data_IF_337347187340
#
_entry.id   IF_337347187340
#
_cell.length_a   1.000
_cell.length_b   1.000
_cell.length_c   1.000
_cell.angle_alpha   90.00
_cell.angle_beta   90.00
_cell.angle_gamma   90.00
#
_symmetry.space_group_name_H-M   'P 1'
#
loop_
_entity.id
_entity.type
_entity.pdbx_description
1 polymer ?
#
# COMPACT_ATOMS: atom_id res chain seq x y z
N UNK A 1 4.10 -41.45 6.54
CA UNK A 1 5.90 -40.70 6.33
C UNK A 1 5.92 -39.26 6.44
N UNK A 2 6.48 -38.64 7.74
CA UNK A 2 6.07 -36.85 8.03
C UNK A 2 6.51 -35.77 6.65
N UNK A 3 5.86 -35.38 6.39
CA UNK A 3 5.72 -33.92 5.52
C UNK A 3 7.30 -33.30 6.13
N UNK A 4 8.04 -32.72 5.53
CA UNK A 4 9.22 -31.90 5.87
C UNK A 4 8.45 -30.90 5.19
N UNK A 5 8.05 -29.01 5.81
CA UNK A 5 8.45 -28.06 5.32
C UNK A 5 9.28 -27.32 5.06
N UNK A 6 9.59 -26.31 4.23
CA UNK A 6 10.72 -25.61 4.05
C UNK A 6 10.65 -24.29 5.20
N UNK A 7 12.13 -24.52 5.97
CA UNK A 7 12.30 -23.47 7.09
C UNK A 7 12.86 -22.84 5.94
N UNK A 8 11.96 -21.86 6.26
CA UNK A 8 12.06 -20.19 6.07
C UNK A 8 13.38 -19.24 6.97
N UNK A 9 14.55 -18.71 6.77
CA UNK A 9 15.27 -18.13 7.74
C UNK A 9 14.50 -17.40 8.26
N UNK A 10 14.44 -16.87 10.00
CA UNK A 10 13.58 -16.11 10.25
C UNK A 10 14.67 -14.41 10.19
N UNK A 11 13.97 -13.21 9.96
CA UNK A 11 14.18 -11.97 9.62
C UNK A 11 15.65 -11.40 10.60
N UNK A 12 15.66 -12.01 12.00
CA UNK A 12 16.58 -11.95 12.90
C UNK A 12 18.05 -12.52 12.29
N UNK A 13 17.92 -13.51 11.63
CA UNK A 13 18.84 -14.69 10.90
C UNK A 13 19.56 -13.82 10.09
N UNK A 14 19.00 -12.80 9.06
CA UNK A 14 19.43 -12.20 8.30
C UNK A 14 20.05 -10.94 8.69
N UNK A 15 19.22 -10.34 9.91
CA UNK A 15 19.97 -9.44 10.32
C UNK A 15 21.88 -9.54 10.92
N UNK A 16 21.53 -10.43 11.65
CA UNK A 16 22.92 -10.76 11.78
C UNK A 16 24.14 -11.90 11.46
N UNK A 17 23.65 -12.09 9.94
CA UNK A 17 24.40 -12.40 8.71
C UNK A 17 24.68 -11.08 8.16
N UNK A 18 24.08 -10.38 8.28
CA UNK A 18 24.20 -8.45 8.24
C UNK A 18 25.61 -8.19 8.65
N UNK A 19 25.36 -8.56 9.81
CA UNK A 19 26.48 -7.61 11.07
C UNK A 19 27.95 -8.64 10.84
N UNK A 20 27.69 -9.63 10.88
CA UNK A 20 29.41 -10.33 10.60
C UNK A 20 29.65 -10.22 9.38
N UNK A 21 29.18 -10.05 7.82
CA UNK A 21 29.60 -9.64 7.04
C UNK A 21 30.34 -8.13 6.83
N UNK A 22 29.82 -7.27 7.42
CA UNK A 22 29.81 -5.90 7.77
C UNK A 22 30.93 -5.38 8.51
N UNK A 23 31.72 -6.60 9.32
CA UNK A 23 33.06 -6.69 9.83
C UNK A 23 34.38 -7.28 8.97
N UNK A 24 33.82 -8.12 8.12
CA UNK A 24 34.38 -8.48 7.36
C UNK A 24 35.31 -8.14 5.97
N UNK A 25 34.61 -6.62 5.87
CA UNK A 25 35.10 -5.92 4.99
C UNK A 25 35.29 -4.80 4.78
N UNK A 26 36.27 -5.11 5.82
CA UNK A 26 37.55 -4.13 6.46
C UNK A 26 38.61 -3.55 5.36
N UNK A 27 39.49 -5.38 4.91
CA UNK A 27 40.24 -4.97 3.87
C UNK A 27 39.94 -4.94 2.42
N UNK A 28 39.72 -3.56 2.20
CA UNK A 28 38.96 -3.37 0.54
C UNK A 28 40.33 -2.60 -0.08
N UNK A 29 40.18 -2.90 -1.70
CA UNK A 29 41.33 -2.90 -2.49
C UNK A 29 40.37 -1.23 -3.08
N UNK A 30 40.94 -0.63 -3.68
CA UNK A 30 40.88 0.94 -4.64
C UNK A 30 39.52 1.01 -5.31
N UNK A 31 39.75 -0.28 -5.84
CA UNK A 31 38.51 -0.60 -6.67
C UNK A 31 37.46 -0.89 -6.19
N UNK A 32 37.42 -1.51 -5.15
CA UNK A 32 36.50 -2.05 -4.44
C UNK A 32 35.31 -0.64 -3.49
N UNK A 33 36.73 -0.23 -3.23
CA UNK A 33 35.93 1.41 -2.50
C UNK A 33 34.98 2.17 -3.28
N UNK A 34 35.82 1.99 -4.85
CA UNK A 34 34.80 2.25 -5.80
C UNK A 34 33.49 2.02 -6.17
N UNK A 35 34.01 0.68 -5.98
CA UNK A 35 32.49 0.03 -5.78
C UNK A 35 31.53 0.29 -4.93
N UNK A 36 31.70 0.33 -3.91
CA UNK A 36 31.07 0.47 -2.51
C UNK A 36 30.30 1.78 -2.80
N UNK A 37 31.41 3.25 -3.12
CA UNK A 37 30.37 3.96 -3.13
C UNK A 37 29.25 4.15 -4.27
N UNK A 38 29.39 3.49 -5.08
CA UNK A 38 27.88 3.75 -6.20
C UNK A 38 26.93 2.23 -5.54
N UNK A 39 27.30 1.26 -5.03
CA UNK A 39 25.87 0.76 -4.12
C UNK A 39 25.58 1.44 -3.25
N UNK A 40 26.68 2.63 -2.31
CA UNK A 40 25.68 3.27 -1.18
C UNK A 40 24.81 4.07 -2.13
N UNK A 41 25.15 4.55 -3.39
CA UNK A 41 24.09 5.45 -4.13
C UNK A 41 22.81 4.62 -4.56
N UNK A 42 22.92 3.48 -5.03
CA UNK A 42 21.82 2.98 -5.50
C UNK A 42 20.92 2.20 -4.15
N UNK A 43 21.75 2.23 -3.24
CA UNK A 43 21.58 1.79 -1.43
C UNK A 43 19.87 3.29 -1.21
N UNK A 44 20.49 4.37 -2.09
CA UNK A 44 19.06 5.53 -1.51
C UNK A 44 18.02 5.38 -2.57
N UNK A 45 17.99 4.82 -4.04
CA UNK A 45 17.09 4.73 -4.39
C UNK A 45 16.16 3.52 -4.41
N UNK A 46 16.56 2.62 -3.38
CA UNK A 46 16.64 0.87 -3.19
C UNK A 46 16.76 -0.09 -3.71
N UNK A 47 17.89 0.13 -4.66
CA UNK A 47 18.44 -0.43 -5.37
C UNK A 47 19.76 -1.63 -4.74
N UNK A 48 19.59 -2.42 -3.77
CA UNK A 48 20.75 -3.31 -3.31
C UNK A 48 20.95 -4.47 -4.16
N UNK A 49 22.28 -4.81 -3.41
CA UNK A 49 22.91 -5.72 -4.37
C UNK A 49 22.94 -7.05 -4.04
N UNK A 50 22.31 -8.43 -4.34
CA UNK A 50 22.20 -9.58 -3.96
C UNK A 50 23.15 -10.32 -3.63
N UNK A 51 23.11 -10.66 -2.45
CA UNK A 51 24.91 -11.54 -2.03
C UNK A 51 24.41 -13.05 -2.36
N UNK A 52 23.85 -13.41 -2.62
CA UNK A 52 23.40 -15.08 -3.57
C UNK A 52 23.10 -14.56 -4.75
N UNK A 53 23.54 -14.98 -5.68
CA UNK A 53 23.21 -15.01 -7.59
C UNK A 53 21.35 -15.73 -7.48
N UNK A 54 20.18 -15.29 -7.63
CA UNK A 54 19.36 -16.15 -8.03
C UNK A 54 19.55 -17.42 -8.93
N UNK A 55 18.84 -18.70 -9.07
CA UNK A 55 19.40 -19.65 -9.50
C UNK A 55 18.46 -19.16 -10.70
N UNK A 56 16.87 -18.10 -10.69
CA UNK A 56 16.09 -18.09 -12.17
C UNK A 56 16.74 -17.12 -12.73
N UNK A 57 17.82 -16.37 -11.91
CA UNK A 57 17.98 -15.08 -12.48
C UNK A 57 19.38 -15.02 -12.16
N UNK A 58 20.35 -15.87 -12.61
CA UNK A 58 21.84 -15.90 -12.45
C UNK A 58 23.06 -14.77 -12.81
N UNK A 59 22.12 -13.88 -13.99
CA UNK A 59 23.14 -12.87 -14.80
C UNK A 59 22.93 -10.93 -13.60
N UNK A 60 21.81 -11.33 -12.94
CA UNK A 60 21.01 -10.21 -11.89
C UNK A 60 21.97 -10.28 -10.97
N UNK A 61 22.49 -8.74 -10.59
CA UNK A 61 23.35 -8.73 -9.10
C UNK A 61 22.56 -7.92 -8.36
N UNK A 62 21.47 -6.60 -8.63
CA UNK A 62 20.89 -6.30 -8.21
C UNK A 62 19.45 -6.38 -8.28
N UNK A 63 18.72 -6.06 -7.12
CA UNK A 63 16.71 -6.26 -6.92
C UNK A 63 16.40 -4.53 -6.42
N UNK A 64 15.65 -4.07 -6.98
CA UNK A 64 14.82 -2.68 -6.78
C UNK A 64 13.62 -3.20 -5.82
N UNK A 65 14.00 -2.72 -4.91
CA UNK A 65 12.98 -3.34 -3.76
C UNK A 65 11.45 -2.60 -3.49
N UNK A 66 11.81 -1.68 -4.35
CA UNK A 66 10.70 -0.76 -5.12
C UNK A 66 9.91 -0.93 -5.96
N UNK A 67 10.61 -1.63 -7.12
CA UNK A 67 10.00 -1.92 -8.15
C UNK A 67 9.42 -3.44 -8.02
N UNK A 68 10.34 -4.30 -6.98
CA UNK A 68 10.75 -5.81 -7.34
C UNK A 68 11.09 -6.30 -8.52
N UNK A 69 11.93 -5.88 -9.00
CA UNK A 69 12.59 -5.74 -10.28
C UNK A 69 14.31 -6.07 -10.30
N UNK A 70 14.74 -7.56 -11.07
CA UNK A 70 15.50 -7.50 -10.89
C UNK A 70 16.49 -6.60 -11.87
N UNK A 71 17.75 -6.47 -11.78
CA UNK A 71 18.83 -5.31 -12.40
C UNK A 71 20.29 -6.08 -12.93
N UNK A 72 20.49 -6.00 -13.98
CA UNK A 72 21.63 -6.96 -14.33
C UNK A 72 23.30 -6.10 -13.54
N UNK A 73 22.88 -4.67 -13.60
CA UNK A 73 24.56 -4.37 -13.38
C UNK A 73 24.17 -2.67 -13.16
N UNK A 74 25.24 -1.97 -12.44
CA UNK A 74 25.03 -0.63 -12.21
C UNK A 74 24.22 0.52 -12.93
N UNK A 75 25.00 -0.16 -14.62
CA UNK A 75 24.31 0.89 -15.65
C UNK A 75 22.69 0.35 -15.65
N UNK A 76 22.28 -0.48 -15.73
CA UNK A 76 20.80 -0.77 -15.71
C UNK A 76 20.18 -0.51 -14.58
N UNK A 77 20.91 0.20 -13.31
CA UNK A 77 20.13 0.65 -12.06
C UNK A 77 20.00 2.16 -12.53
N UNK A 78 20.81 2.40 -12.51
CA UNK A 78 20.74 4.05 -12.68
C UNK A 78 19.60 4.25 -14.38
N UNK A 79 19.55 3.40 -15.26
CA UNK A 79 18.78 3.34 -16.20
C UNK A 79 17.34 3.23 -15.84
N UNK A 80 17.03 2.30 -14.78
CA UNK A 80 15.70 1.79 -14.03
C UNK A 80 16.00 3.27 -12.96
N UNK A 81 16.07 3.52 -12.23
CA UNK A 81 16.46 4.89 -11.69
C UNK A 81 15.35 6.13 -12.44
N UNK A 82 16.02 6.14 -13.58
CA UNK A 82 15.28 7.16 -14.38
C UNK A 82 13.58 6.67 -15.22
N UNK A 83 13.33 5.64 -14.86
CA UNK A 83 12.11 5.36 -15.25
C UNK A 83 10.92 5.39 -14.59
N UNK A 84 10.08 6.19 -15.36
CA UNK A 84 8.16 6.28 -14.97
C UNK A 84 8.19 5.67 -13.61
N UNK A 85 8.10 4.20 -13.54
CA UNK A 85 7.52 3.11 -12.82
C UNK A 85 7.94 3.37 -11.52
N UNK A 86 9.49 3.56 -11.78
CA UNK A 86 10.47 3.49 -10.40
C UNK A 86 10.49 5.39 -9.70
N UNK A 87 10.25 6.03 -10.23
CA UNK A 87 9.90 7.40 -10.21
C UNK A 87 8.67 7.72 -8.83
N UNK A 88 7.61 6.66 -9.76
CA UNK A 88 6.02 6.53 -9.36
C UNK A 88 6.26 5.75 -8.32
N UNK A 89 6.75 4.65 -8.20
CA UNK A 89 6.85 3.80 -6.71
C UNK A 89 7.83 4.77 -5.60
N UNK A 90 8.58 5.24 -5.96
CA UNK A 90 9.22 5.90 -4.89
C UNK A 90 8.52 7.29 -4.67
N UNK A 91 7.63 7.81 -5.24
CA UNK A 91 6.65 9.11 -4.93
C UNK A 91 5.83 8.24 -4.01
N UNK A 92 5.12 7.58 -4.45
CA UNK A 92 3.98 6.73 -3.38
C UNK A 92 4.31 6.17 -2.01
N UNK A 93 5.96 5.67 -2.07
CA UNK A 93 6.22 4.88 -0.99
C UNK A 93 6.99 6.06 -0.13
N UNK A 94 6.88 7.41 -0.64
CA UNK A 94 7.08 8.55 0.12
C UNK A 94 6.54 9.27 1.03
N UNK A 95 4.91 8.96 -0.03
CA UNK A 95 3.28 9.55 0.28
C UNK A 95 2.94 7.97 1.75
N UNK A 96 3.00 7.61 1.64
CA UNK A 96 2.83 6.10 2.72
C UNK A 96 3.19 6.29 4.04
N UNK A 97 4.83 6.46 3.46
CA UNK A 97 5.73 6.73 4.97
C UNK A 97 5.44 8.43 5.66
N UNK A 98 5.02 9.03 4.97
CA UNK A 98 4.17 10.36 5.72
C UNK A 98 2.91 10.02 6.35
N UNK A 99 1.93 9.73 5.33
CA UNK A 99 1.26 8.92 6.13
C UNK A 99 0.56 7.94 7.30
N UNK A 100 2.18 6.93 7.31
CA UNK A 100 2.23 6.36 8.89
C UNK A 100 2.94 7.13 9.70
N UNK A 101 3.49 8.09 9.42
CA UNK A 101 4.49 9.10 10.25
C UNK A 101 3.63 10.07 10.73
N UNK A 102 2.22 10.13 10.52
CA UNK A 102 1.15 11.26 10.85
C UNK A 102 1.23 11.01 12.65
N UNK A 103 1.49 11.80 13.76
CA UNK A 103 1.31 11.95 15.24
C UNK A 103 -0.39 11.52 15.30
N UNK A 104 -0.66 11.06 16.64
CA UNK A 104 -1.95 10.89 16.71
C UNK A 104 -2.80 12.10 16.80
N UNK A 105 -3.81 12.20 16.33
CA UNK A 105 -4.97 13.84 16.50
C UNK A 105 -4.78 13.48 17.63
N UNK A 106 -4.72 15.25 18.05
CA UNK A 106 -5.09 15.79 19.59
C UNK A 106 -6.53 16.08 19.85
N UNK A 107 -7.07 15.56 21.09
CA UNK A 107 -8.49 16.10 22.01
C UNK A 107 -9.71 17.16 21.17
N UNK A 108 -9.14 17.77 20.79
CA UNK A 108 -9.34 19.09 20.13
C UNK A 108 -9.84 18.27 18.64
N UNK A 109 -8.76 18.35 17.71
CA UNK A 109 -9.18 18.14 16.50
C UNK A 109 -10.54 16.29 16.25
N UNK A 110 -10.20 15.97 17.45
CA UNK A 110 -11.13 14.85 16.91
C UNK A 110 -13.14 15.16 17.43
N UNK A 111 -12.34 16.13 18.84
CA UNK A 111 -13.38 16.94 18.92
C UNK A 111 -14.43 17.84 17.97
N UNK A 112 -13.70 18.25 17.14
CA UNK A 112 -14.27 19.02 16.22
C UNK A 112 -14.26 18.41 14.74
N UNK A 113 -13.72 16.95 15.02
CA UNK A 113 -14.48 15.91 13.83
C UNK A 113 -15.58 15.14 14.28
N UNK A 114 -16.01 14.68 15.14
CA UNK A 114 -17.40 14.68 15.87
C UNK A 114 -18.04 15.35 15.94
N UNK A 115 -17.82 16.70 15.73
CA UNK A 115 -18.89 17.89 15.72
C UNK A 115 -19.18 17.97 14.04
N UNK A 116 -18.21 17.73 13.51
CA UNK A 116 -18.97 18.36 11.74
C UNK A 116 -19.22 16.92 11.22
N UNK A 117 -19.11 15.69 11.94
CA UNK A 117 -19.91 14.54 11.55
C UNK A 117 -21.10 14.16 11.80
N UNK A 118 -21.55 14.46 13.21
CA UNK A 118 -22.87 14.56 13.72
C UNK A 118 -23.72 16.04 13.14
N UNK A 119 -23.22 17.05 12.66
CA UNK A 119 -23.60 18.02 12.50
C UNK A 119 -24.24 18.00 10.92
N UNK A 120 -23.56 17.06 10.00
CA UNK A 120 -23.58 16.78 8.55
C UNK A 120 -24.96 15.60 8.58
N UNK A 121 -24.86 14.95 9.31
CA UNK A 121 -25.86 13.86 9.28
C UNK A 121 -26.97 14.31 10.26
N UNK A 122 -27.14 15.38 11.03
CA UNK A 122 -28.31 16.14 11.40
C UNK A 122 -28.64 17.15 10.49
N UNK A 123 -27.78 17.17 9.62
CA UNK A 123 -28.32 18.77 8.43
C UNK A 123 -28.42 17.89 6.93
N UNK A 124 -27.93 16.84 6.40
CA UNK A 124 -28.27 16.50 5.31
C UNK A 124 -28.72 14.71 5.25
N UNK A 125 -28.95 14.14 6.80
CA UNK A 125 -29.19 13.22 6.70
C UNK A 125 -30.78 12.74 6.88
N UNK A 126 -31.12 11.85 6.87
CA UNK A 126 -33.30 11.56 7.13
C UNK A 126 -33.25 11.07 8.77
N UNK A 127 -34.28 12.27 8.89
CA UNK A 127 -34.67 12.26 10.12
C UNK A 127 -35.59 11.01 9.86
N UNK A 128 -36.27 10.66 11.55
CA UNK A 128 -37.39 9.77 11.83
C UNK A 128 -38.38 11.04 11.05
N UNK A 129 -38.71 11.84 11.07
CA UNK A 129 -39.91 12.58 10.43
C UNK A 129 -39.79 12.68 8.85
N UNK A 130 -38.54 12.93 8.46
CA UNK A 130 -37.97 12.19 6.76
C UNK A 130 -38.54 10.91 6.61
N UNK A 131 -37.94 10.16 7.09
CA UNK A 131 -39.17 8.41 7.08
C UNK A 131 -40.60 8.46 7.27
N UNK A 132 -41.13 9.19 8.27
CA UNK A 132 -42.63 8.56 8.44
C UNK A 132 -42.83 9.81 7.14
N UNK A 133 -42.53 10.75 6.58
CA UNK A 133 -43.07 11.00 5.43
C UNK A 133 -43.12 10.38 4.14
N UNK A 134 -42.16 10.17 4.20
CA UNK A 134 -41.77 8.72 3.16
C UNK A 134 -42.30 7.43 3.41
N UNK A 135 -42.57 6.68 4.65
CA UNK A 135 -43.51 5.72 4.27
C UNK A 135 -45.38 5.91 4.32
N UNK A 136 -45.67 7.47 4.72
CA UNK A 136 -46.82 8.30 4.19
C UNK A 136 -46.81 7.96 2.91
N UNK A 137 -46.22 8.69 2.18
CA UNK A 137 -45.66 8.53 0.20
C UNK A 137 -46.25 6.85 -0.10
N UNK A 138 -45.45 5.99 0.55
CA UNK A 138 -45.48 4.64 0.20
C UNK A 138 -46.80 4.24 0.27
N UNK A 139 -47.41 4.17 1.09
CA UNK A 139 -48.74 3.94 1.96
C UNK A 139 -49.73 4.32 0.81
N UNK A 140 -49.88 6.01 0.29
CA UNK A 140 -50.61 6.52 -0.66
C UNK A 140 -50.17 5.89 -1.98
N UNK A 141 -49.20 5.82 -2.52
CA UNK A 141 -48.73 4.87 -3.64
C UNK A 141 -49.31 3.50 -4.20
N UNK A 142 -49.40 3.21 -2.72
CA UNK A 142 -49.99 1.56 -2.92
C UNK A 142 -51.29 1.57 -2.92
N UNK A 143 -52.10 1.86 -2.61
CA UNK A 143 -53.66 2.71 -2.60
C UNK A 143 -54.19 2.86 -3.97
N UNK A 144 -53.56 3.82 -4.47
CA UNK A 144 -53.69 4.17 -5.92
C UNK A 144 -52.96 2.67 -6.58
N UNK A 145 -52.20 2.15 -6.72
CA UNK A 145 -51.86 1.33 -7.72
C UNK A 145 -52.67 0.08 -7.69
N UNK A 146 -53.19 -0.29 -6.04
CA UNK A 146 -54.27 -1.33 -5.65
C UNK A 146 -55.47 -1.22 -6.89
N UNK A 147 -56.16 0.17 -6.30
CA UNK A 147 -57.06 0.68 -7.06
C UNK A 147 -57.22 0.22 -8.23
N UNK A 148 -56.32 0.87 -9.17
CA UNK A 148 -56.07 0.99 -10.45
C UNK A 148 -55.70 -0.75 -10.79
N UNK A 149 -55.35 -1.59 -10.15
CA UNK A 149 -55.18 -2.78 -10.56
C UNK A 149 -56.26 -3.68 -10.50
N UNK A 150 -57.40 -3.35 -9.34
CA UNK A 150 -58.17 -3.96 -8.96
C UNK A 150 -59.41 -3.60 -9.79
N UNK A 151 -59.12 -2.26 -10.69
CA UNK A 151 -60.75 -1.51 -11.22
C UNK A 151 -60.40 -2.93 -12.40
N UNK A 152 -59.34 -3.02 -12.97
CA UNK A 152 -59.58 -4.20 -14.57
C UNK A 152 -59.86 -5.33 -14.32
N UNK A 153 -60.21 -6.01 -12.87
CA UNK A 153 -60.79 -7.17 -12.89
C UNK A 153 -62.58 -7.02 -13.02
N UNK A 154 -63.00 -6.01 -12.87
CA UNK A 154 -64.47 -5.83 -13.18
C UNK A 154 -64.71 -4.68 -14.36
N UNK A 155 -64.04 -4.97 -15.53
CA UNK A 155 -64.75 -4.86 -17.01
C UNK A 155 -65.23 -6.16 -17.65
N UNK A 156 -66.36 -6.39 -18.03
CA UNK A 156 -66.98 -7.04 -18.72
C UNK A 156 -66.29 -7.42 -20.24
#
# INVERSE_FOLDING_TARGET
MKDAAPMHPSAEEEEEEEERLAVEEGLLTEQQLGLRQVEERLHRDHIHRLLKPSPEYPNYHYLCKVCSVHVENVNGAYKHIKEKRHKKNMMEKQEEAELRALPPPSAAQLRALDSAVLQTASQQGISDEDLEVRKGVVTRMEEIIKRQLSGLDSAP
#
